data_IF_665915968771
#
_entry.id   IF_665915968771
#
_cell.length_a   1.000
_cell.length_b   1.000
_cell.length_c   1.000
_cell.angle_alpha   90.00
_cell.angle_beta   90.00
_cell.angle_gamma   90.00
#
_symmetry.space_group_name_H-M   'P 1'
#
loop_
_entity.id
_entity.type
_entity.pdbx_description
1 polymer ?
#
# COMPACT_ATOMS: atom_id res chain seq x y z
N UNK A 1 2.52 -51.01 -33.60
CA UNK A 1 1.54 -51.22 -32.49
C UNK A 1 1.94 -50.83 -31.48
N UNK A 2 2.39 -48.98 -31.26
CA UNK A 2 2.94 -48.39 -30.01
C UNK A 2 1.83 -48.35 -28.91
N UNK A 3 1.80 -48.93 -27.66
CA UNK A 3 1.05 -49.53 -26.83
C UNK A 3 1.28 -48.17 -25.88
N UNK A 4 0.21 -47.48 -25.68
CA UNK A 4 0.34 -46.31 -24.41
C UNK A 4 0.02 -47.04 -23.20
N UNK A 5 0.78 -46.66 -21.84
CA UNK A 5 0.12 -46.85 -20.63
C UNK A 5 -1.20 -46.18 -20.20
N UNK A 6 -1.98 -46.71 -19.32
CA UNK A 6 -2.91 -45.60 -18.77
C UNK A 6 -2.62 -44.94 -17.48
N UNK A 7 -3.85 -43.93 -17.90
CA UNK A 7 -3.31 -42.79 -16.89
C UNK A 7 -3.56 -43.19 -15.46
N UNK A 8 -3.36 -42.99 -14.51
CA UNK A 8 -2.96 -43.45 -13.06
C UNK A 8 -3.67 -42.42 -11.73
N UNK A 9 -5.15 -42.46 -12.19
CA UNK A 9 -5.53 -41.61 -11.63
C UNK A 9 -5.70 -41.25 -9.75
N UNK A 10 -4.94 -40.31 -9.49
CA UNK A 10 -4.60 -40.01 -7.80
C UNK A 10 -5.51 -39.31 -7.37
N UNK A 11 -6.19 -39.79 -6.61
CA UNK A 11 -7.25 -38.76 -5.23
C UNK A 11 -6.72 -38.79 -4.56
N UNK A 12 -5.64 -37.71 -4.21
CA UNK A 12 -5.57 -37.76 -2.55
C UNK A 12 -6.05 -36.51 -1.97
N UNK A 13 -6.89 -36.42 -1.52
CA UNK A 13 -7.97 -35.50 -0.69
C UNK A 13 -6.69 -34.85 0.18
N UNK A 14 -5.88 -33.38 0.69
CA UNK A 14 -5.39 -33.27 1.59
C UNK A 14 -6.21 -32.12 2.23
N UNK A 15 -6.30 -31.68 3.69
CA UNK A 15 -7.33 -31.25 4.24
C UNK A 15 -7.34 -29.98 3.65
N UNK A 16 -8.22 -29.14 3.77
CA UNK A 16 -8.58 -27.99 3.60
C UNK A 16 -7.83 -27.31 4.76
N UNK A 17 -6.51 -26.97 4.60
CA UNK A 17 -6.90 -25.42 6.42
C UNK A 17 -7.00 -24.43 5.78
N UNK A 18 -8.78 -24.09 6.45
CA UNK A 18 -9.56 -22.96 6.53
C UNK A 18 -8.43 -21.86 7.66
N UNK A 19 -7.86 -21.01 6.99
CA UNK A 19 -7.53 -19.85 7.40
C UNK A 19 -8.39 -18.62 6.90
N UNK A 20 -9.71 -19.01 7.20
CA UNK A 20 -10.51 -17.64 7.68
C UNK A 20 -9.79 -16.57 8.06
N UNK A 21 -9.33 -15.63 7.50
CA UNK A 21 -9.13 -14.39 7.98
C UNK A 21 -10.51 -13.70 7.77
N UNK A 22 -11.27 -14.03 8.69
CA UNK A 22 -12.51 -12.92 8.71
C UNK A 22 -12.31 -11.44 7.94
N UNK A 23 -12.95 -11.67 6.64
CA UNK A 23 -13.03 -9.81 5.63
C UNK A 23 -14.45 -9.64 6.85
N UNK A 24 -13.87 -9.42 7.92
CA UNK A 24 -14.90 -8.54 8.51
C UNK A 24 -15.40 -7.59 7.48
N UNK A 25 -16.14 -7.14 6.70
CA UNK A 25 -17.19 -6.54 6.17
C UNK A 25 -17.71 -5.64 6.65
N UNK A 26 -17.06 -5.21 8.09
CA UNK A 26 -17.91 -4.80 9.07
C UNK A 26 -17.41 -3.28 9.42
N UNK A 27 -17.19 -2.40 8.34
CA UNK A 27 -16.26 -1.36 8.92
C UNK A 27 -17.60 0.39 7.94
N UNK A 28 -18.34 -0.16 6.92
CA UNK A 28 -19.26 0.73 6.98
C UNK A 28 -21.00 0.52 7.39
N UNK A 29 -21.10 1.15 8.32
CA UNK A 29 -22.82 1.28 8.51
C UNK A 29 -22.58 2.80 9.36
N UNK A 30 -23.49 3.21 7.86
CA UNK A 30 -23.51 5.08 7.56
C UNK A 30 -24.79 5.07 8.68
N UNK A 31 -24.15 5.64 10.40
CA UNK A 31 -25.35 6.22 11.16
C UNK A 31 -26.29 7.40 10.35
N UNK A 32 -26.97 6.70 9.70
CA UNK A 32 -28.34 7.83 9.52
C UNK A 32 -28.88 8.11 10.82
N UNK A 33 -29.47 9.22 10.92
CA UNK A 33 -30.01 10.19 12.26
C UNK A 33 -31.40 9.50 12.20
N UNK A 34 -31.96 9.44 13.31
CA UNK A 34 -33.55 8.29 13.64
C UNK A 34 -34.40 9.44 12.91
N UNK A 35 -35.67 8.89 12.27
CA UNK A 35 -37.06 9.71 12.05
C UNK A 35 -37.72 8.93 11.94
N UNK A 36 -39.02 9.07 13.03
CA UNK A 36 -39.72 8.72 14.34
C UNK A 36 -40.47 7.47 13.78
N UNK A 37 -41.07 6.75 14.68
CA UNK A 37 -42.65 5.68 13.68
C UNK A 37 -43.12 5.08 12.90
N UNK A 38 -43.01 3.29 13.52
CA UNK A 38 -44.04 2.33 13.51
C UNK A 38 -43.70 1.36 14.00
N UNK A 39 -44.62 0.48 15.03
CA UNK A 39 -44.62 -0.59 15.32
C UNK A 39 -44.63 -1.67 14.28
N UNK A 40 -43.55 -2.87 14.46
CA UNK A 40 -43.72 -3.85 14.20
C UNK A 40 -42.97 -4.92 15.07
N UNK A 41 -43.49 -6.23 15.57
CA UNK A 41 -43.18 -6.97 16.88
C UNK A 41 -42.38 -8.37 15.54
N UNK A 42 -41.44 -8.48 15.45
CA UNK A 42 -40.79 -9.70 15.11
C UNK A 42 -39.74 -10.01 15.87
N UNK A 43 -39.72 -11.11 16.67
CA UNK A 43 -38.68 -11.43 16.94
C UNK A 43 -37.33 -12.24 15.94
N UNK A 44 -36.32 -11.39 16.15
CA UNK A 44 -34.95 -10.88 15.60
C UNK A 44 -34.32 -11.48 16.32
N UNK A 45 -33.53 -12.77 16.44
CA UNK A 45 -32.45 -13.19 16.69
C UNK A 45 -31.42 -12.15 17.12
N UNK A 46 -30.63 -12.49 18.71
CA UNK A 46 -29.71 -11.81 19.00
C UNK A 46 -28.30 -11.69 18.21
N UNK A 47 -28.70 -10.44 17.24
CA UNK A 47 -27.13 -10.10 16.44
C UNK A 47 -26.49 -9.35 17.58
N UNK A 48 -25.35 -10.33 17.72
CA UNK A 48 -24.11 -10.01 18.49
C UNK A 48 -23.44 -9.03 18.27
N UNK A 49 -23.40 -7.95 18.62
CA UNK A 49 -23.00 -6.53 18.58
C UNK A 49 -21.32 -6.81 18.07
N UNK A 50 -21.05 -5.92 17.24
CA UNK A 50 -19.47 -6.30 17.27
C UNK A 50 -18.52 -6.12 18.30
N UNK A 51 -17.49 -6.90 18.69
CA UNK A 51 -16.86 -6.79 20.08
C UNK A 51 -16.29 -5.30 19.48
N UNK A 52 -16.40 -4.18 20.07
CA UNK A 52 -15.54 -2.96 19.83
C UNK A 52 -14.31 -3.25 21.16
N UNK A 53 -13.03 -3.72 19.90
CA UNK A 53 -11.50 -3.78 20.44
C UNK A 53 -11.14 -2.58 21.32
N UNK A 54 -10.51 -3.05 22.50
CA UNK A 54 -10.02 -2.01 23.10
C UNK A 54 -9.01 -1.23 22.69
N UNK A 55 -8.29 0.28 22.63
CA UNK A 55 -7.34 0.63 22.06
C UNK A 55 -6.05 -0.43 22.42
N UNK A 56 -5.86 -0.36 23.22
CA UNK A 56 -4.36 -1.38 23.81
C UNK A 56 -4.39 -2.28 22.56
N UNK A 57 -5.26 -3.04 22.39
CA UNK A 57 -5.45 -4.84 21.42
C UNK A 57 -5.27 -4.21 19.76
N UNK A 58 -6.19 -3.51 19.60
CA UNK A 58 -5.53 -2.45 18.11
C UNK A 58 -4.22 -2.16 18.02
N UNK A 59 -3.43 -1.48 19.09
CA UNK A 59 -2.10 -1.49 19.08
C UNK A 59 -1.11 -2.34 18.70
N UNK A 60 -1.22 -3.43 19.72
CA UNK A 60 -0.93 -4.65 19.67
C UNK A 60 -0.54 -5.27 18.22
N UNK A 61 -1.82 -5.27 17.29
CA UNK A 61 -1.97 -5.58 16.63
C UNK A 61 -1.52 -4.76 14.92
N UNK A 62 -1.37 -3.78 15.34
CA UNK A 62 -0.50 -2.98 14.28
C UNK A 62 0.61 -3.19 14.56
N UNK A 63 1.21 -3.34 15.90
CA UNK A 63 2.66 -3.72 16.54
C UNK A 63 2.73 -5.34 15.66
N UNK A 64 2.28 -6.44 15.86
CA UNK A 64 2.29 -7.64 15.64
C UNK A 64 2.47 -8.03 13.65
N UNK A 65 1.28 -6.74 13.26
CA UNK A 65 1.25 -7.00 11.87
C UNK A 65 2.85 -5.97 11.23
N UNK A 66 3.31 -5.30 12.01
CA UNK A 66 4.40 -4.55 11.22
C UNK A 66 5.64 -5.54 11.53
N UNK A 67 5.88 -6.37 12.40
CA UNK A 67 6.79 -6.93 12.67
C UNK A 67 7.15 -8.70 11.70
N UNK A 68 5.05 -8.71 11.10
CA UNK A 68 5.51 -9.74 10.21
C UNK A 68 5.84 -9.29 8.86
N UNK A 69 5.22 -8.16 8.71
CA UNK A 69 5.31 -7.48 7.27
C UNK A 69 7.16 -7.41 7.00
N UNK A 70 7.67 -6.76 8.12
CA UNK A 70 9.54 -6.80 7.97
C UNK A 70 10.19 -8.19 7.55
N UNK A 71 9.87 -8.86 8.21
CA UNK A 71 10.08 -10.32 7.89
C UNK A 71 9.70 -10.86 6.83
N UNK A 72 8.60 -10.98 5.75
CA UNK A 72 7.83 -11.21 5.08
C UNK A 72 8.50 -10.44 3.66
N UNK A 73 8.84 -9.03 4.21
CA UNK A 73 8.63 -8.22 2.74
C UNK A 73 9.46 -8.42 1.64
N UNK A 74 10.62 -9.19 1.79
CA UNK A 74 11.84 -9.08 0.99
C UNK A 74 10.92 -10.91 -0.17
N UNK A 75 10.39 -11.37 0.54
CA UNK A 75 10.20 -12.78 -0.04
C UNK A 75 8.38 -12.26 -1.08
N UNK A 76 7.63 -11.36 -0.38
CA UNK A 76 6.66 -10.54 -0.96
C UNK A 76 7.24 -10.04 -1.62
N UNK A 77 8.17 -8.66 -2.42
CA UNK A 77 9.08 -8.09 -3.30
C UNK A 77 9.13 -9.37 -4.54
N UNK A 78 10.15 -10.04 -3.89
CA UNK A 78 10.30 -11.35 -5.00
C UNK A 78 9.06 -11.99 -5.70
N UNK A 79 7.98 -12.70 -4.89
CA UNK A 79 7.08 -13.32 -5.21
C UNK A 79 5.60 -12.18 -6.12
N UNK A 80 5.79 -11.02 -5.65
CA UNK A 80 5.13 -10.46 -6.42
C UNK A 80 5.80 -9.91 -8.57
N UNK A 81 7.66 -9.56 -8.23
CA UNK A 81 7.81 -9.88 -9.30
C UNK A 81 7.72 -10.62 -10.41
N UNK A 82 7.85 -12.19 -9.57
CA UNK A 82 7.49 -13.82 -10.28
C UNK A 82 5.81 -13.61 -10.75
N UNK A 83 4.75 -12.69 -10.04
CA UNK A 83 3.55 -12.65 -10.74
C UNK A 83 3.54 -11.86 -11.84
N UNK A 84 3.81 -11.20 -11.82
CA UNK A 84 4.24 -9.81 -12.69
C UNK A 84 5.10 -10.65 -14.46
N UNK A 85 6.31 -10.85 -13.97
CA UNK A 85 7.55 -11.02 -15.06
C UNK A 85 6.70 -12.01 -15.95
N UNK A 86 6.21 -13.33 -15.26
CA UNK A 86 6.01 -15.04 -15.47
C UNK A 86 4.80 -14.84 -15.90
N UNK A 87 3.36 -14.31 -15.72
CA UNK A 87 2.31 -14.29 -16.17
C UNK A 87 1.46 -15.37 -15.24
N UNK A 88 2.14 -15.47 -13.48
CA UNK A 88 1.65 -16.71 -13.30
C UNK A 88 0.22 -16.35 -12.31
N UNK A 89 -0.20 -17.69 -11.87
CA UNK A 89 -1.66 -17.29 -11.46
C UNK A 89 -0.77 -17.15 -10.35
N UNK A 90 -1.67 -15.98 -9.48
CA UNK A 90 -1.15 -15.42 -7.83
C UNK A 90 -1.36 -16.31 -6.84
N UNK A 91 -2.49 -17.04 -6.82
CA UNK A 91 -3.01 -18.27 -5.82
C UNK A 91 -1.61 -19.09 -5.71
N UNK A 92 -1.48 -19.53 -7.01
CA UNK A 92 -0.05 -20.97 -6.66
C UNK A 92 1.43 -20.11 -6.10
N UNK A 93 1.74 -18.52 -6.49
CA UNK A 93 2.64 -18.07 -6.25
C UNK A 93 2.84 -17.86 -4.63
N UNK A 94 1.48 -17.36 -4.50
CA UNK A 94 1.30 -17.11 -2.44
C UNK A 94 1.37 -18.23 -1.87
N UNK A 95 0.72 -19.72 -2.75
CA UNK A 95 0.80 -20.70 -1.89
C UNK A 95 2.19 -21.66 -1.58
N UNK A 96 2.84 -21.11 -2.82
CA UNK A 96 4.36 -21.69 -3.34
C UNK A 96 5.33 -20.96 -2.33
N UNK A 97 4.87 -19.76 -1.88
CA UNK A 97 6.28 -18.96 -0.84
C UNK A 97 5.55 -18.96 0.52
N UNK A 98 4.52 -19.84 0.64
CA UNK A 98 3.84 -19.41 2.01
C UNK A 98 3.49 -18.15 2.55
N UNK A 99 2.63 -17.37 1.44
CA UNK A 99 2.62 -15.84 1.70
C UNK A 99 1.09 -16.00 1.92
N UNK A 100 0.59 -14.95 2.49
CA UNK A 100 -1.24 -14.15 2.58
C UNK A 100 -1.26 -13.76 1.40
N UNK A 101 -2.15 -14.36 1.02
CA UNK A 101 -2.98 -14.28 -0.65
C UNK A 101 -3.33 -12.50 -0.73
N UNK A 102 -4.14 -11.87 -0.06
CA UNK A 102 -4.34 -10.73 0.21
C UNK A 102 -3.10 -9.55 0.29
N UNK A 103 -1.86 -10.13 1.23
CA UNK A 103 -1.09 -9.42 0.71
C UNK A 103 -0.42 -9.29 -0.43
N UNK A 104 0.18 -10.12 -1.03
CA UNK A 104 0.58 -10.57 -2.51
C UNK A 104 -0.13 -9.80 -3.53
N UNK A 105 -1.53 -10.34 -3.37
CA UNK A 105 -2.40 -9.37 -4.68
C UNK A 105 -2.41 -7.59 -4.30
N UNK A 106 -2.40 -7.13 -3.33
CA UNK A 106 -2.51 -5.84 -2.62
C UNK A 106 -1.13 -5.63 -3.34
N UNK A 107 0.43 -6.37 -2.86
CA UNK A 107 1.41 -5.84 -3.56
C UNK A 107 1.60 -5.75 -5.64
N UNK A 108 1.21 -6.39 -5.70
CA UNK A 108 1.01 -7.08 -6.71
C UNK A 108 0.19 -5.61 -8.05
N UNK A 109 -0.69 -5.54 -6.93
CA UNK A 109 -1.69 -3.99 -7.36
C UNK A 109 -0.82 -2.86 -7.39
N UNK A 110 -0.21 -2.63 -6.19
CA UNK A 110 0.51 -1.17 -6.05
C UNK A 110 1.78 -1.22 -6.64
N UNK A 111 2.22 -2.06 -7.61
CA UNK A 111 3.31 -2.52 -8.22
C UNK A 111 2.90 -1.85 -9.65
N UNK A 112 1.67 -2.57 -9.91
CA UNK A 112 0.79 -2.13 -11.55
C UNK A 112 0.58 -1.18 -11.36
N UNK A 113 -0.05 -0.78 -10.68
CA UNK A 113 -0.81 0.73 -10.37
C UNK A 113 0.73 2.01 -10.43
N UNK A 114 1.36 2.05 -9.74
CA UNK A 114 2.91 2.35 -10.10
C UNK A 114 3.40 2.28 -11.37
N UNK A 115 3.58 1.58 -11.64
CA UNK A 115 4.01 1.42 -13.21
C UNK A 115 3.74 2.16 -14.45
N UNK A 116 1.78 2.39 -14.31
CA UNK A 116 1.20 2.63 -15.15
C UNK A 116 1.54 4.23 -15.00
N UNK A 117 1.09 4.71 -13.81
CA UNK A 117 1.53 6.14 -13.41
C UNK A 117 2.72 6.86 -13.93
N UNK A 118 3.90 5.76 -14.05
CA UNK A 118 5.42 6.34 -14.48
C UNK A 118 5.24 6.23 -16.05
N UNK A 119 4.98 5.23 -16.85
CA UNK A 119 4.00 5.39 -17.93
C UNK A 119 3.36 6.29 -18.66
N UNK A 120 2.29 6.76 -18.12
CA UNK A 120 1.38 7.58 -18.22
C UNK A 120 2.33 9.06 -18.18
N UNK A 121 3.13 9.34 -16.91
CA UNK A 121 4.19 10.77 -16.90
C UNK A 121 4.95 10.75 -18.07
N UNK A 122 5.64 9.34 -18.30
CA UNK A 122 6.95 9.93 -19.07
C UNK A 122 6.07 9.84 -20.98
N UNK A 123 5.18 9.24 -20.90
CA UNK A 123 4.34 9.16 -22.20
C UNK A 123 4.16 10.75 -22.12
N UNK A 124 3.53 11.52 -21.16
CA UNK A 124 3.30 13.32 -21.31
C UNK A 124 4.31 13.64 -21.68
N UNK A 125 5.53 13.75 -20.62
CA UNK A 125 6.59 14.55 -20.93
C UNK A 125 7.23 14.41 -22.23
N UNK A 126 7.45 13.08 -22.80
CA UNK A 126 8.02 12.78 -24.21
C UNK A 126 7.14 13.69 -25.32
N UNK A 127 5.92 13.33 -25.66
CA UNK A 127 5.16 14.28 -26.01
C UNK A 127 5.18 15.18 -25.89
N UNK A 128 5.47 16.07 -25.09
CA UNK A 128 4.99 17.79 -24.69
C UNK A 128 6.47 18.12 -25.42
N UNK A 129 7.46 17.32 -24.78
CA UNK A 129 9.07 17.72 -25.18
C UNK A 129 9.07 17.77 -26.53
N UNK A 130 8.65 16.73 -27.38
CA UNK A 130 8.99 15.96 -28.83
C UNK A 130 8.13 17.34 -29.61
N UNK A 131 7.22 17.77 -29.52
CA UNK A 131 6.73 19.56 -29.53
C UNK A 131 7.55 20.42 -29.91
N UNK A 132 8.00 20.96 -28.57
CA UNK A 132 8.70 21.85 -27.82
C UNK A 132 9.68 22.02 -29.07
N UNK A 133 10.94 20.86 -29.00
CA UNK A 133 12.09 20.72 -29.40
C UNK A 133 11.43 20.43 -31.19
N UNK A 134 10.55 20.96 -31.90
CA UNK A 134 9.72 20.96 -32.85
C UNK A 134 10.61 19.40 -33.39
N UNK A 135 10.46 18.07 -33.23
CA UNK A 135 10.86 17.03 -33.41
C UNK A 135 9.47 16.24 -33.86
N UNK A 136 8.28 16.55 -33.82
CA UNK A 136 7.13 16.12 -34.43
C UNK A 136 6.08 17.30 -34.01
N UNK A 137 4.91 17.48 -35.04
CA UNK A 137 3.87 18.10 -34.49
C UNK A 137 3.08 17.71 -33.62
N UNK A 138 2.11 18.23 -33.07
CA UNK A 138 0.97 18.24 -32.28
C UNK A 138 0.28 16.86 -32.54
N UNK A 139 0.03 16.93 -33.44
CA UNK A 139 -1.17 15.65 -33.78
C UNK A 139 -0.26 14.43 -34.08
N UNK A 140 0.96 14.32 -34.40
CA UNK A 140 2.10 12.87 -34.62
C UNK A 140 2.49 12.65 -33.44
N UNK A 141 2.78 13.57 -32.46
CA UNK A 141 2.93 13.72 -30.69
C UNK A 141 1.79 13.04 -30.52
N UNK A 142 0.52 13.53 -30.08
CA UNK A 142 -0.70 12.92 -29.85
C UNK A 142 -0.95 11.56 -30.14
N UNK A 143 -0.96 11.03 -31.30
CA UNK A 143 -0.82 9.80 -31.84
C UNK A 143 0.26 8.64 -31.65
N UNK A 144 1.63 8.93 -31.42
CA UNK A 144 2.55 8.16 -30.75
C UNK A 144 2.65 7.92 -29.39
N UNK A 145 2.61 9.02 -28.76
CA UNK A 145 2.15 8.73 -27.37
C UNK A 145 1.40 8.33 -26.85
N UNK A 146 -0.11 8.39 -27.26
CA UNK A 146 -1.29 8.43 -26.75
C UNK A 146 -1.68 9.32 -25.87
N UNK A 147 -1.67 10.65 -25.84
CA UNK A 147 -1.89 11.82 -25.45
C UNK A 147 -3.19 12.53 -25.95
N UNK A 148 -3.62 13.25 -25.30
CA UNK A 148 -4.42 14.29 -25.86
C UNK A 148 -4.26 15.40 -26.64
N UNK A 149 -4.61 16.05 -27.84
CA UNK A 149 -4.12 17.27 -28.11
C UNK A 149 -3.91 17.87 -27.23
N UNK A 150 -5.30 18.81 -26.68
CA UNK A 150 -5.64 19.63 -25.96
C UNK A 150 -4.81 19.50 -24.95
N UNK A 151 -4.42 18.68 -24.26
CA UNK A 151 -3.01 18.69 -22.97
C UNK A 151 -2.35 18.97 -23.51
N UNK A 152 -1.70 18.62 -25.01
CA UNK A 152 -0.55 18.76 -25.13
C UNK A 152 -0.28 20.58 -25.70
N UNK A 153 -1.69 21.30 -26.27
CA UNK A 153 -1.26 22.44 -26.77
C UNK A 153 -1.46 23.32 -25.27
N UNK A 154 -2.70 23.20 -24.01
CA UNK A 154 -2.24 23.36 -22.96
C UNK A 154 -1.17 23.64 -22.01
N UNK A 155 -0.37 22.46 -22.08
CA UNK A 155 1.16 22.58 -21.42
C UNK A 155 2.18 22.75 -22.13
N UNK A 156 2.29 23.43 -23.43
CA UNK A 156 3.05 23.74 -24.64
C UNK A 156 2.35 25.62 -23.81
N UNK A 157 1.21 26.04 -23.38
CA UNK A 157 0.69 27.51 -23.52
C UNK A 157 1.42 27.80 -22.19
N UNK A 158 1.29 26.85 -21.03
CA UNK A 158 1.85 27.48 -19.93
C UNK A 158 3.27 27.32 -19.77
N UNK A 159 4.31 26.53 -20.34
CA UNK A 159 5.76 26.28 -20.57
C UNK A 159 6.15 28.08 -21.22
N UNK A 160 5.38 28.34 -22.09
CA UNK A 160 5.42 29.54 -22.78
C UNK A 160 5.64 30.93 -21.40
N UNK A 161 4.71 30.97 -20.56
CA UNK A 161 5.01 31.79 -19.11
C UNK A 161 5.64 31.53 -18.26
N UNK A 162 6.43 30.00 -18.38
CA UNK A 162 7.54 29.66 -17.16
C UNK A 162 8.55 29.67 -17.22
N UNK A 163 8.90 30.21 -18.89
CA UNK A 163 10.32 30.10 -19.48
C UNK A 163 11.16 28.75 -19.01
N UNK A 164 10.05 27.64 -18.94
CA UNK A 164 11.26 26.89 -18.21
C UNK A 164 11.70 26.05 -19.81
N UNK A 165 12.76 25.02 -19.90
CA UNK A 165 13.12 25.21 -21.11
C UNK A 165 12.43 23.38 -21.17
N UNK A 166 12.35 22.48 -20.25
CA UNK A 166 12.16 20.91 -20.21
C UNK A 166 10.47 21.15 -19.55
N UNK A 167 9.45 20.51 -19.92
CA UNK A 167 8.20 20.10 -19.62
C UNK A 167 8.68 19.02 -18.46
N UNK A 168 8.35 19.02 -17.35
CA UNK A 168 7.92 18.12 -16.20
C UNK A 168 6.50 17.80 -16.00
N UNK A 169 5.87 16.66 -16.09
CA UNK A 169 4.91 16.06 -15.48
C UNK A 169 4.62 16.03 -13.89
N UNK A 170 3.60 17.25 -13.85
CA UNK A 170 3.82 17.13 -12.08
C UNK A 170 2.39 16.82 -11.64
N UNK A 171 1.44 17.06 -12.71
CA UNK A 171 -0.20 16.13 -12.40
C UNK A 171 -0.09 14.62 -11.29
N UNK A 172 -0.61 14.75 -10.29
CA UNK A 172 -0.84 14.16 -9.48
C UNK A 172 -1.71 13.04 -9.83
N UNK A 173 -1.44 12.00 -10.10
CA UNK A 173 -2.62 10.71 -10.27
C UNK A 173 -3.86 11.14 -9.16
N UNK A 174 -5.14 11.46 -9.78
CA UNK A 174 -6.39 11.60 -8.91
C UNK A 174 -6.49 10.24 -8.57
N UNK A 175 -6.27 9.51 -7.72
CA UNK A 175 -7.49 8.33 -6.90
C UNK A 175 -7.70 9.34 -5.62
N UNK A 176 -9.36 9.05 -5.84
CA UNK A 176 -9.94 10.14 -4.76
C UNK A 176 -10.22 9.02 -3.61
N UNK A 177 -9.72 8.04 -3.36
CA UNK A 177 -9.26 6.99 -2.34
C UNK A 177 -8.34 7.38 -1.29
N UNK A 178 -7.37 8.36 -1.73
CA UNK A 178 -5.79 8.19 -1.28
C UNK A 178 -6.37 9.59 0.04
N UNK A 179 -5.74 8.92 1.35
CA UNK A 179 -5.62 9.75 2.33
C UNK A 179 -4.22 10.95 1.81
N UNK A 180 -3.09 10.55 1.52
CA UNK A 180 -1.84 10.82 1.25
C UNK A 180 -1.86 10.98 -0.03
N UNK A 181 -0.95 12.06 -0.72
CA UNK A 181 -0.59 12.18 -2.03
C UNK A 181 0.89 11.51 -2.38
N UNK A 182 1.21 11.00 -3.02
CA UNK A 182 2.92 10.57 -3.62
C UNK A 182 3.98 11.30 -2.85
N UNK A 183 4.06 12.59 -3.47
CA UNK A 183 5.24 13.85 -2.56
C UNK A 183 4.24 14.03 -1.17
N UNK A 184 3.31 13.93 -0.47
CA UNK A 184 2.69 13.70 0.79
C UNK A 184 3.39 12.45 1.42
N UNK A 185 3.04 11.36 1.09
CA UNK A 185 3.63 10.38 1.45
C UNK A 185 5.29 10.22 1.20
N UNK A 186 6.03 11.23 0.68
CA UNK A 186 7.26 10.70 0.92
C UNK A 186 7.65 12.18 1.83
N UNK A 187 7.08 13.14 2.19
CA UNK A 187 7.45 13.67 2.87
C UNK A 187 6.91 13.07 4.66
N UNK A 188 6.32 12.73 4.73
CA UNK A 188 6.05 11.99 5.49
C UNK A 188 6.99 11.12 6.17
N UNK A 189 7.50 9.95 5.13
CA UNK A 189 8.67 9.21 5.23
C UNK A 189 10.10 10.03 5.96
N UNK A 190 10.22 10.74 5.73
CA UNK A 190 11.43 11.57 5.36
C UNK A 190 11.15 12.24 6.85
N UNK A 191 10.24 12.60 7.14
CA UNK A 191 9.75 13.02 8.74
C UNK A 191 9.87 11.86 9.55
N UNK A 192 9.51 10.52 9.09
CA UNK A 192 10.31 9.74 10.25
C UNK A 192 11.33 9.34 10.47
N UNK A 193 11.90 9.26 9.13
CA UNK A 193 13.50 9.39 8.86
C UNK A 193 14.23 10.15 10.01
N UNK A 194 13.55 11.57 10.22
CA UNK A 194 14.59 12.47 11.08
C UNK A 194 13.77 11.98 12.47
N UNK A 195 12.86 11.57 12.68
CA UNK A 195 12.69 11.24 14.51
C UNK A 195 13.27 9.76 15.13
N UNK A 196 13.00 9.10 13.71
CA UNK A 196 14.05 7.81 13.98
C UNK A 196 15.75 8.38 14.32
N UNK A 197 16.22 9.16 13.45
CA UNK A 197 17.62 9.48 13.64
C UNK A 197 17.85 10.55 14.83
N UNK A 198 16.66 10.90 15.48
CA UNK A 198 16.82 11.79 16.74
C UNK A 198 16.28 10.62 18.26
N UNK A 199 16.29 9.69 18.05
CA UNK A 199 15.47 8.51 18.74
C UNK A 199 17.00 7.87 19.18
N UNK A 200 17.87 7.50 20.18
CA UNK A 200 18.92 5.90 19.33
C UNK A 200 18.68 5.04 19.63
N UNK A 201 17.14 4.72 20.48
CA UNK A 201 16.82 3.73 21.09
C UNK A 201 15.97 3.00 19.62
N UNK A 202 15.53 3.65 19.06
CA UNK A 202 14.44 3.11 17.85
C UNK A 202 15.49 3.08 16.37
N UNK A 203 16.28 2.99 15.98
CA UNK A 203 17.29 2.77 14.81
C UNK A 203 17.00 1.78 13.60
N UNK A 204 15.94 0.61 14.18
CA UNK A 204 15.50 -0.82 13.37
C UNK A 204 14.10 -0.04 12.45
N UNK A 205 14.13 -0.97 11.62
CA UNK A 205 12.70 -0.42 10.69
C UNK A 205 11.66 -1.18 11.99
N UNK A 206 10.98 -2.46 12.51
CA UNK A 206 10.23 -2.59 13.22
C UNK A 206 10.11 -1.30 14.16
N UNK A 207 10.58 -0.08 15.13
CA UNK A 207 10.57 0.41 15.90
C UNK A 207 10.74 1.72 14.94
N UNK A 208 11.06 1.98 13.89
CA UNK A 208 10.24 3.06 12.97
C UNK A 208 9.15 3.15 12.81
N UNK A 209 8.69 2.18 11.99
CA UNK A 209 7.73 1.66 11.39
C UNK A 209 6.22 1.82 12.51
N UNK A 210 6.67 1.63 13.90
CA UNK A 210 5.54 1.69 14.78
C UNK A 210 5.09 2.88 15.40
N UNK A 211 6.02 4.24 14.84
CA UNK A 211 5.44 5.67 14.93
C UNK A 211 4.51 6.08 13.15
N UNK A 212 4.87 5.43 12.61
CA UNK A 212 4.35 5.63 11.26
C UNK A 212 2.80 6.20 11.39
N UNK A 213 1.89 5.26 12.37
CA UNK A 213 0.48 5.45 12.23
C UNK A 213 0.08 6.82 12.89
N UNK A 214 0.75 7.22 13.83
CA UNK A 214 0.81 8.36 14.82
C UNK A 214 1.27 9.40 14.27
N UNK A 215 2.24 9.42 13.16
CA UNK A 215 2.48 10.22 12.55
C UNK A 215 1.96 10.69 11.31
N UNK A 216 1.62 9.92 10.42
CA UNK A 216 0.40 10.05 9.47
C UNK A 216 -0.84 10.47 9.80
N UNK A 217 -1.25 10.87 10.69
CA UNK A 217 -2.35 10.94 11.59
C UNK A 217 -1.92 12.86 11.81
N UNK A 218 -1.20 13.08 12.66
CA UNK A 218 -0.32 14.10 12.78
C UNK A 218 -0.12 14.62 11.83
N UNK A 219 -0.11 14.62 10.67
CA UNK A 219 0.75 14.81 9.28
C UNK A 219 -0.60 15.48 8.45
N UNK A 220 -2.01 14.82 8.12
CA UNK A 220 -3.20 14.55 7.78
C UNK A 220 -3.70 16.44 8.42
N UNK A 221 -3.52 16.19 9.90
CA UNK A 221 -4.23 17.31 10.94
C UNK A 221 -3.65 18.68 10.48
N UNK A 222 -1.82 18.54 10.18
CA UNK A 222 -1.28 19.57 10.42
C UNK A 222 -1.91 20.34 8.78
N UNK A 223 -1.40 19.77 7.68
CA UNK A 223 -1.73 20.00 6.63
C UNK A 223 -3.37 20.03 6.29
N UNK A 224 -4.33 20.24 7.13
CA UNK A 224 -5.50 20.22 7.92
C UNK A 224 -6.11 19.19 5.58
N UNK A 225 -5.96 18.22 5.99
CA UNK A 225 -6.08 17.28 4.48
C UNK A 225 -8.07 17.16 4.58
N UNK A 226 -8.70 17.45 3.74
CA UNK A 226 -10.09 17.16 3.80
C UNK A 226 -10.50 16.20 3.93
N UNK A 227 -9.83 15.22 3.54
CA UNK A 227 -10.31 13.83 3.59
C UNK A 227 -9.60 12.54 4.17
N UNK A 228 -9.84 12.05 4.95
CA UNK A 228 -9.02 11.06 5.57
C UNK A 228 -10.27 10.46 6.49
N UNK A 229 -9.64 8.81 6.96
CA UNK A 229 -10.93 7.91 7.51
C UNK A 229 -11.76 8.59 8.86
N UNK A 230 -12.75 8.45 8.98
CA UNK A 230 -12.82 9.03 10.58
C UNK A 230 -12.96 8.63 11.83
N UNK A 231 -11.99 7.41 11.32
CA UNK A 231 -11.92 6.68 12.37
C UNK A 231 -10.28 6.79 12.78
N UNK A 232 -9.82 7.65 12.14
CA UNK A 232 -8.64 8.18 12.64
C UNK A 232 -8.53 9.04 13.87
N UNK A 233 -9.80 9.91 13.65
CA UNK A 233 -9.74 11.16 14.67
C UNK A 233 -9.58 10.32 16.53
N UNK A 234 -10.95 8.90 15.94
CA UNK A 234 -11.17 8.91 17.33
C UNK A 234 -10.22 7.97 17.68
N UNK A 235 -8.95 7.60 17.13
CA UNK A 235 -7.36 6.95 17.72
C UNK A 235 -6.55 7.54 17.41
N UNK A 236 -6.37 8.98 17.11
CA UNK A 236 -5.19 10.07 16.95
C UNK A 236 -4.15 9.11 15.89
N UNK A 237 -5.07 7.79 15.28
CA UNK A 237 -3.49 7.07 14.40
C UNK A 237 -4.26 6.74 13.35
N UNK A 238 -3.45 6.72 12.40
CA UNK A 238 -3.93 5.60 11.06
C UNK A 238 -4.33 4.11 11.15
N UNK A 239 -5.27 3.74 10.37
CA UNK A 239 -5.76 2.40 10.51
C UNK A 239 -4.76 1.21 10.21
N UNK A 240 -4.78 0.12 10.20
CA UNK A 240 -4.27 -1.02 10.29
C UNK A 240 -4.05 -0.79 8.52
N UNK A 241 -4.81 -0.68 7.86
CA UNK A 241 -4.66 -1.13 6.43
C UNK A 241 -4.05 0.14 5.80
N UNK A 242 -4.15 0.92 5.85
CA UNK A 242 -3.21 2.46 5.51
C UNK A 242 -2.12 2.54 5.39
N UNK A 243 -1.79 2.32 6.99
CA UNK A 243 -0.50 1.43 7.16
C UNK A 243 0.28 0.58 6.49
N UNK A 244 -0.24 -0.85 6.26
CA UNK A 244 0.07 -1.94 5.40
C UNK A 244 0.79 -1.24 4.10
N UNK A 245 -0.60 -0.84 3.44
CA UNK A 245 -0.31 -0.26 2.46
C UNK A 245 0.95 0.44 2.42
N UNK A 246 1.50 1.60 3.00
CA UNK A 246 2.21 2.95 2.83
C UNK A 246 3.36 1.91 2.96
N UNK A 247 3.56 1.04 4.19
CA UNK A 247 4.70 0.44 4.04
C UNK A 247 5.18 -0.56 2.79
N UNK A 248 4.03 -1.06 2.11
CA UNK A 248 4.47 -2.08 0.67
C UNK A 248 4.86 -0.70 -0.52
N UNK A 249 3.97 0.43 -0.08
CA UNK A 249 4.27 1.50 -1.48
C UNK A 249 5.86 1.76 -1.28
N UNK A 250 6.33 2.18 0.11
CA UNK A 250 8.13 2.43 0.46
C UNK A 250 8.54 1.80 0.62
N UNK A 251 8.30 0.07 0.48
CA UNK A 251 9.03 -0.85 0.88
C UNK A 251 11.10 -0.62 0.55
N UNK A 252 11.08 -0.34 -0.14
CA UNK A 252 12.77 0.04 -0.81
C UNK A 252 13.25 1.07 -0.31
N UNK A 253 12.44 2.35 0.28
CA UNK A 253 12.89 3.23 0.73
C UNK A 253 12.78 2.95 2.41
N UNK A 254 12.26 2.39 3.11
CA UNK A 254 12.30 1.83 3.96
C UNK A 254 13.32 1.27 4.73
N UNK A 255 13.46 0.05 3.58
CA UNK A 255 14.73 -1.16 3.76
C UNK A 255 16.10 0.02 3.74
N UNK A 256 16.55 1.16 2.87
CA UNK A 256 16.92 2.01 2.77
C UNK A 256 17.68 3.03 3.70
N UNK A 257 16.41 3.52 4.57
CA UNK A 257 16.30 4.25 5.60
C UNK A 257 16.90 3.73 6.88
N UNK A 258 16.20 2.69 7.74
CA UNK A 258 16.23 1.80 8.80
C UNK A 258 16.48 0.46 8.52
N UNK A 259 17.72 0.10 9.61
CA UNK A 259 17.94 -1.10 10.19
C UNK A 259 17.38 -2.06 10.15
N UNK A 260 17.80 -3.27 9.58
CA UNK A 260 16.93 -4.46 9.56
C UNK A 260 16.73 -4.66 11.04
N UNK A 261 17.64 -5.06 11.78
CA UNK A 261 17.34 -5.22 13.27
C UNK A 261 17.82 -4.74 14.49
N UNK A 262 16.75 -4.63 15.70
CA UNK A 262 16.78 -3.66 16.66
C UNK A 262 18.04 -4.26 17.39
N UNK A 263 18.67 -3.06 18.08
CA UNK A 263 19.47 -2.86 18.92
C UNK A 263 19.25 -3.97 20.51
N UNK A 264 18.15 -3.54 20.92
CA UNK A 264 17.32 -4.62 21.53
C UNK A 264 17.25 -5.96 22.16
N UNK A 265 17.50 -6.63 20.00
CA UNK A 265 17.23 -8.12 20.65
C UNK A 265 18.25 -8.30 20.16
N UNK A 266 19.53 -7.55 19.68
CA UNK A 266 20.68 -8.08 20.04
C UNK A 266 21.31 -8.00 21.34
N UNK A 267 20.75 -7.64 22.43
CA UNK A 267 21.03 -7.30 23.83
C UNK A 267 20.60 -9.25 24.42
N UNK A 268 19.49 -8.95 24.05
CA UNK A 268 18.54 -10.23 24.79
C UNK A 268 19.25 -11.95 24.11
N UNK A 269 19.54 -11.90 23.01
CA UNK A 269 19.95 -12.96 22.53
C UNK A 269 21.28 -13.30 23.56
N UNK A 270 22.31 -12.10 23.24
CA UNK A 270 23.40 -12.44 23.90
C UNK A 270 23.35 -12.97 25.47
N UNK A 271 22.39 -12.38 26.71
CA UNK A 271 21.92 -13.11 27.92
C UNK A 271 21.88 -14.33 27.81
N UNK A 272 20.87 -14.37 26.94
CA UNK A 272 20.48 -15.90 26.87
C UNK A 272 21.61 -16.73 26.91
N UNK A 273 22.50 -16.43 25.60
CA UNK A 273 23.72 -17.43 25.54
C UNK A 273 24.67 -17.51 26.65
N UNK A 274 24.62 -16.59 27.60
CA UNK A 274 25.64 -16.86 28.76
C UNK A 274 25.73 -17.57 29.64
N UNK A 275 23.78 -17.92 29.41
CA UNK A 275 23.59 -18.52 31.11
C UNK A 275 23.17 -20.08 30.49
N UNK A 276 23.86 -20.79 29.20
CA UNK A 276 23.70 -21.74 28.72
C UNK A 276 25.16 -22.19 28.82
#
# INVERSE_FOLDING_TARGET
>A
MVRFPPASSCTKESPVSTCAWESSSLFEQEISEPNTTSRAQGDIGSSQLPKVLKPEEKLNKIKGWIKKHVEISHQLDKAAKRVLQKNKDIGEVAHKHKLDLWMLNKKVHIIKFRKTQFDIKRDHEDAVNAVKFNILSVSSAAKEYGVDKDFIHDKLKKLKYLNSNVYVHDEKPKTDDTVLEWDEEFLLLNNLQRQVSDDPNCVCRSCALQKLPSLAYEFVEQNKRPYYPSAWNTTGKADVIWTCEFIMRHSREISNYFQKECMADLVSKRTHRRNL
#
